data_IF_051660187459
#
_entry.id   IF_051660187459
#
_cell.length_a   1.000
_cell.length_b   1.000
_cell.length_c   1.000
_cell.angle_alpha   90.00
_cell.angle_beta   90.00
_cell.angle_gamma   90.00
#
_symmetry.space_group_name_H-M   'P 1'
#
loop_
_entity.id
_entity.type
_entity.pdbx_description
1 polymer ?
#
# COMPACT_ATOMS: atom_id res chain seq x y z
N UNK A 1 -2.47 -1.84 -6.33
CA UNK A 1 -2.61 -2.10 -4.87
C UNK A 1 -3.65 -1.30 -4.13
N UNK A 2 -3.54 -1.15 -2.50
CA UNK A 2 -4.46 -0.28 -2.06
C UNK A 2 -4.03 1.56 -1.82
N UNK A 3 -2.85 1.56 -2.79
CA UNK A 3 -2.50 2.45 -2.07
C UNK A 3 -2.01 3.48 -3.68
N UNK A 4 -2.25 2.40 -4.81
CA UNK A 4 -1.69 2.32 -6.51
C UNK A 4 -2.95 3.71 -7.01
N UNK A 5 -4.19 4.19 -6.77
CA UNK A 5 -5.12 4.48 -6.92
C UNK A 5 -5.63 5.83 -5.77
N UNK A 6 -6.10 6.96 -5.93
CA UNK A 6 -5.99 8.19 -4.86
C UNK A 6 -7.84 7.63 -4.51
N UNK A 7 -8.23 7.73 -3.41
CA UNK A 7 -9.71 7.84 -3.17
C UNK A 7 -10.30 9.27 -2.90
N UNK A 8 -11.17 9.52 -3.53
CA UNK A 8 -11.94 10.25 -2.73
C UNK A 8 -11.20 11.59 -3.56
N UNK A 9 -10.64 11.97 -4.74
CA UNK A 9 -9.35 12.92 -5.21
C UNK A 9 -10.63 14.31 -4.77
N UNK A 10 -11.32 14.52 -5.29
CA UNK A 10 -12.35 15.89 -5.01
C UNK A 10 -12.28 16.24 -3.54
N UNK A 11 -12.67 15.51 -2.48
CA UNK A 11 -12.29 15.88 -1.20
C UNK A 11 -10.95 16.15 -0.92
N UNK A 12 -10.18 15.73 -1.08
CA UNK A 12 -8.26 15.79 -0.95
C UNK A 12 -7.99 17.67 -1.71
N UNK A 13 -8.48 17.74 -2.53
CA UNK A 13 -8.42 18.78 -3.65
C UNK A 13 -8.92 20.15 -2.62
N UNK A 14 -10.14 20.03 -2.29
CA UNK A 14 -11.18 20.70 -1.60
C UNK A 14 -10.42 21.12 -0.26
N UNK A 15 -9.99 20.18 0.71
CA UNK A 15 -9.13 20.54 1.80
C UNK A 15 -7.89 21.17 1.27
N UNK A 16 -7.00 21.36 0.06
CA UNK A 16 -6.04 21.90 -0.10
C UNK A 16 -6.48 23.07 -0.70
N UNK A 17 -7.94 23.74 -1.63
CA UNK A 17 -8.37 25.03 -1.41
C UNK A 17 -8.50 25.90 -0.50
N UNK A 18 -8.96 25.00 0.66
CA UNK A 18 -9.64 25.54 2.03
C UNK A 18 -8.26 26.22 3.03
N UNK A 19 -7.68 25.44 3.03
CA UNK A 19 -6.02 25.23 3.19
C UNK A 19 -4.91 27.06 2.77
N UNK A 20 -5.88 26.87 1.44
CA UNK A 20 -5.21 28.35 0.90
C UNK A 20 -5.93 29.16 0.43
N UNK A 21 -7.41 29.12 1.27
CA UNK A 21 -8.20 30.04 0.82
C UNK A 21 -8.56 30.19 -0.61
N UNK A 22 -8.86 29.31 -1.07
CA UNK A 22 -9.27 28.72 -2.61
C UNK A 22 -10.45 29.07 -2.20
N UNK A 23 -11.49 29.54 -3.63
CA UNK A 23 -13.24 28.98 -3.57
C UNK A 23 -13.31 27.85 -3.51
N UNK A 24 -14.40 27.11 -3.29
CA UNK A 24 -14.88 25.56 -3.44
C UNK A 24 -16.03 24.92 -4.34
N UNK A 25 -15.68 26.44 -5.50
CA UNK A 25 -16.02 26.15 -6.70
C UNK A 25 -15.04 25.67 -7.89
N UNK A 26 -15.81 25.01 -8.69
CA UNK A 26 -14.95 24.35 -9.62
C UNK A 26 -13.89 25.04 -10.49
N UNK A 27 -14.94 26.19 -11.04
CA UNK A 27 -14.67 26.95 -12.45
C UNK A 27 -13.36 28.19 -11.27
N UNK A 28 -13.28 28.20 -10.52
CA UNK A 28 -12.63 29.15 -9.80
C UNK A 28 -11.42 28.53 -8.88
N UNK A 29 -11.80 27.54 -8.19
CA UNK A 29 -11.14 26.93 -7.27
C UNK A 29 -9.55 26.50 -8.26
N UNK A 30 -9.60 25.88 -9.82
CA UNK A 30 -8.49 25.82 -10.35
C UNK A 30 -7.98 26.49 -10.61
N UNK A 31 -8.25 28.21 -10.76
CA UNK A 31 -7.82 29.50 -10.70
C UNK A 31 -7.11 30.07 -10.04
N UNK A 32 -7.20 29.59 -8.71
CA UNK A 32 -6.78 30.40 -7.82
C UNK A 32 -5.86 29.23 -7.34
N UNK A 33 -6.04 27.97 -7.65
CA UNK A 33 -4.17 27.06 -7.18
C UNK A 33 -3.84 27.46 -7.79
N UNK A 34 -4.00 27.49 -9.00
CA UNK A 34 -2.59 28.03 -10.13
C UNK A 34 -1.65 29.21 -9.99
N UNK A 35 -2.35 29.54 -8.88
CA UNK A 35 -1.76 31.11 -8.57
C UNK A 35 -1.11 31.35 -7.41
N UNK A 36 -1.19 30.09 -6.57
CA UNK A 36 -0.60 29.79 -5.49
C UNK A 36 0.92 29.57 -6.27
N UNK A 37 2.28 29.30 -4.74
CA UNK A 37 3.01 29.26 -5.08
C UNK A 37 2.94 27.37 -4.81
N UNK A 38 4.37 27.04 -5.31
CA UNK A 38 4.44 25.53 -5.16
C UNK A 38 4.85 25.48 -3.70
N UNK A 39 5.74 25.98 -2.83
CA UNK A 39 5.87 26.05 -1.53
C UNK A 39 4.37 25.64 -0.76
N UNK A 40 3.97 26.83 -1.07
CA UNK A 40 2.83 26.91 -0.34
C UNK A 40 1.80 25.65 -0.54
N UNK A 41 1.51 24.85 -1.72
CA UNK A 41 0.94 23.97 -2.39
C UNK A 41 1.34 22.90 -1.23
N UNK A 42 2.50 22.50 -1.46
CA UNK A 42 3.10 21.45 -0.82
C UNK A 42 3.44 21.29 0.68
N UNK A 43 2.74 22.45 1.32
CA UNK A 43 3.22 22.68 2.79
C UNK A 43 2.03 22.38 3.27
N UNK A 44 0.56 22.08 2.81
CA UNK A 44 -0.47 21.49 2.87
C UNK A 44 -0.44 20.63 3.49
N UNK A 45 -1.00 21.25 5.08
CA UNK A 45 -1.39 19.05 5.55
C UNK A 45 -2.54 18.61 5.18
N UNK A 46 -2.67 17.29 4.18
CA UNK A 46 -4.13 16.95 3.70
C UNK A 46 -4.44 15.16 4.46
N UNK A 47 -5.43 15.92 5.17
CA UNK A 47 -6.02 14.43 6.33
C UNK A 47 -6.39 13.73 5.14
N UNK A 48 -5.83 12.09 5.48
CA UNK A 48 -6.49 11.11 4.51
C UNK A 48 -6.46 9.76 5.85
N UNK A 49 -7.19 8.44 5.13
CA UNK A 49 -7.02 7.67 5.93
C UNK A 49 -5.73 7.30 5.75
N UNK A 50 -5.31 6.09 6.97
CA UNK A 50 -3.89 5.51 7.15
C UNK A 50 -3.71 4.68 5.89
N UNK A 51 -2.96 4.47 5.53
CA UNK A 51 -2.08 3.55 3.87
C UNK A 51 -3.47 3.85 2.77
N UNK A 52 -3.45 5.41 2.51
CA UNK A 52 -3.87 5.73 1.14
C UNK A 52 -3.43 6.52 0.71
N UNK A 53 -3.13 6.89 -0.52
CA UNK A 53 -2.56 8.02 -1.17
C UNK A 53 -3.47 9.19 -1.55
N UNK A 54 -2.84 10.26 -0.68
CA UNK A 54 -3.67 11.76 -1.10
C UNK A 54 -3.93 12.03 -2.83
N UNK A 55 -2.35 11.79 -3.65
CA UNK A 55 -2.67 12.44 -4.47
C UNK A 55 -1.95 11.54 -5.42
N UNK A 56 -2.59 11.05 -6.67
CA UNK A 56 -2.13 9.84 -7.02
C UNK A 56 -2.98 9.59 -8.58
N UNK A 57 -3.21 8.67 -9.26
CA UNK A 57 -3.54 8.23 -10.27
C UNK A 57 -4.86 8.30 -9.85
N UNK A 58 -6.32 8.18 -10.81
CA UNK A 58 -7.62 8.40 -10.69
C UNK A 58 -8.44 8.02 -12.12
N UNK A 59 -9.25 7.01 -11.75
CA UNK A 59 -10.14 6.65 -13.03
C UNK A 59 -11.11 7.82 -13.26
N UNK A 60 -10.31 8.38 -14.42
CA UNK A 60 -10.39 9.81 -15.00
C UNK A 60 -11.61 9.41 -16.23
N UNK A 61 -11.84 7.68 -16.87
CA UNK A 61 -12.30 7.82 -17.91
C UNK A 61 -11.55 7.69 -19.19
N UNK A 62 -10.26 8.70 -18.99
CA UNK A 62 -9.53 8.78 -20.11
C UNK A 62 -8.15 8.12 -19.88
N UNK A 63 -7.21 8.54 -19.41
CA UNK A 63 -5.89 8.10 -19.44
C UNK A 63 -6.61 6.51 -18.55
N UNK A 64 -6.98 6.69 -17.46
CA UNK A 64 -7.38 5.16 -16.92
C UNK A 64 -9.13 5.36 -16.98
N UNK A 65 -9.20 4.53 -17.69
CA UNK A 65 -10.35 4.32 -18.44
C UNK A 65 -11.72 3.69 -17.46
N UNK A 66 -11.24 2.80 -16.91
CA UNK A 66 -11.79 2.06 -15.49
C UNK A 66 -10.74 1.42 -14.66
N UNK A 67 -11.54 1.03 -13.55
CA UNK A 67 -10.79 0.28 -12.74
C UNK A 67 -9.50 -0.69 -12.89
N UNK A 68 -8.08 -0.68 -12.45
CA UNK A 68 -7.22 -1.53 -13.39
C UNK A 68 -7.33 -2.88 -13.55
N UNK A 69 -8.20 -3.58 -12.24
CA UNK A 69 -8.41 -4.68 -12.35
C UNK A 69 -9.38 -5.22 -13.45
N UNK A 70 -10.21 -4.40 -13.83
CA UNK A 70 -11.34 -4.75 -14.86
C UNK A 70 -10.91 -4.83 -15.60
N UNK A 71 -9.47 -3.36 -16.21
CA UNK A 71 -8.79 -3.49 -17.53
C UNK A 71 -8.35 -4.97 -17.67
N UNK A 72 -7.19 -5.08 -16.48
CA UNK A 72 -6.65 -6.05 -17.20
C UNK A 72 -6.92 -7.65 -17.14
N UNK A 73 -8.40 -7.80 -16.36
CA UNK A 73 -8.95 -8.79 -16.86
C UNK A 73 -9.92 -9.12 -17.98
N UNK A 74 -10.31 -8.16 -18.34
CA UNK A 74 -11.34 -8.06 -19.74
C UNK A 74 -10.73 -7.04 -21.09
N UNK A 75 -9.44 -6.90 -21.25
CA UNK A 75 -8.97 -5.99 -22.18
C UNK A 75 -7.67 -6.68 -22.27
N UNK A 76 -7.03 -7.28 -22.53
CA UNK A 76 -6.31 -8.53 -22.91
C UNK A 76 -5.27 -8.01 -23.38
N UNK A 77 -6.02 -7.73 -24.83
CA UNK A 77 -4.96 -6.96 -26.13
C UNK A 77 -4.00 -5.84 -25.56
N UNK A 78 -4.43 -5.22 -24.31
CA UNK A 78 -3.17 -4.22 -23.62
C UNK A 78 -1.81 -4.94 -23.30
N UNK A 79 -2.65 -6.06 -22.30
CA UNK A 79 -0.98 -7.07 -21.31
C UNK A 79 -0.28 -7.18 -22.50
N UNK A 80 -1.28 -8.33 -23.93
CA UNK A 80 -0.31 -9.08 -24.22
C UNK A 80 0.51 -8.55 -25.54
N UNK A 81 0.65 -7.33 -25.75
CA UNK A 81 1.90 -6.52 -26.53
C UNK A 81 3.43 -6.22 -25.76
N UNK A 82 3.16 -7.09 -24.56
CA UNK A 82 4.57 -6.67 -23.84
C UNK A 82 5.58 -7.69 -23.09
N UNK A 83 6.57 -7.89 -23.16
CA UNK A 83 7.06 -8.77 -21.90
C UNK A 83 7.01 -8.19 -20.86
N UNK A 84 6.97 -8.92 -19.81
CA UNK A 84 6.85 -8.34 -18.15
C UNK A 84 7.75 -9.45 -17.43
N UNK A 85 8.56 -8.59 -16.54
CA UNK A 85 9.18 -9.05 -15.44
C UNK A 85 8.24 -8.34 -13.81
N UNK A 86 8.16 -9.22 -13.47
CA UNK A 86 7.59 -8.79 -11.80
C UNK A 86 8.36 -9.19 -10.90
N UNK A 87 8.59 -8.46 -9.91
CA UNK A 87 8.69 -9.14 -8.53
C UNK A 87 8.74 -8.56 -6.89
N UNK A 88 8.96 -9.57 -6.14
CA UNK A 88 8.91 -9.06 -5.04
C UNK A 88 10.43 -8.85 -4.06
N UNK A 89 10.19 -8.40 -2.82
CA UNK A 89 11.25 -8.31 -2.11
C UNK A 89 10.66 -9.46 -0.89
N UNK A 90 11.69 -9.50 -0.15
CA UNK A 90 11.13 -10.66 1.26
C UNK A 90 10.41 -9.68 2.35
N UNK A 91 10.44 -8.93 2.03
CA UNK A 91 9.85 -7.70 3.44
C UNK A 91 9.54 -6.55 2.82
N UNK A 92 8.17 -6.26 2.00
CA UNK A 92 7.66 -5.11 1.38
C UNK A 92 7.76 -4.20 2.28
N UNK A 93 6.82 -4.00 3.13
CA UNK A 93 6.08 -3.29 4.11
C UNK A 93 7.37 -3.24 5.42
N UNK A 94 8.45 -3.23 5.06
CA UNK A 94 9.61 -2.91 6.20
C UNK A 94 9.43 -1.48 6.27
N UNK A 95 9.29 -0.29 5.58
CA UNK A 95 9.40 1.08 5.85
C UNK A 95 7.83 1.70 6.33
N UNK A 96 6.97 0.61 6.74
CA UNK A 96 5.79 1.00 7.41
C UNK A 96 6.06 0.97 8.74
N UNK A 97 7.22 0.75 9.16
CA UNK A 97 7.65 0.66 10.72
C UNK A 97 8.53 1.75 11.28
N UNK A 98 8.31 2.31 12.50
CA UNK A 98 9.67 2.97 13.01
C UNK A 98 11.00 2.12 13.15
N UNK A 99 12.46 2.86 12.79
CA UNK A 99 13.27 2.25 13.50
C UNK A 99 13.25 1.70 15.02
N UNK A 100 12.33 2.06 16.14
CA UNK A 100 12.28 1.28 17.10
C UNK A 100 11.66 0.37 17.28
N UNK A 101 10.20 0.48 16.25
CA UNK A 101 9.23 -0.73 16.40
C UNK A 101 10.42 -1.91 15.32
N UNK A 102 10.90 -1.70 14.65
CA UNK A 102 11.54 -2.60 13.50
C UNK A 102 12.68 -3.32 14.80
N UNK A 103 13.51 -2.51 15.69
CA UNK A 103 14.44 -3.38 16.71
C UNK A 103 13.87 -4.27 17.49
N UNK A 104 13.26 -3.57 18.02
CA UNK A 104 12.38 -3.78 19.49
C UNK A 104 11.19 -4.52 18.97
N UNK A 105 10.33 -4.24 18.71
CA UNK A 105 8.98 -4.75 18.08
C UNK A 105 7.97 -3.93 18.46
N UNK A 106 7.04 -4.42 18.72
CA UNK A 106 5.63 -4.20 19.05
C UNK A 106 4.65 -4.49 20.11
N UNK A 107 4.45 -3.61 20.71
CA UNK A 107 3.25 -3.80 21.77
C UNK A 107 2.08 -4.34 21.13
N UNK A 108 1.04 -5.36 21.86
CA UNK A 108 0.29 -5.62 21.65
C UNK A 108 -0.97 -4.68 21.52
N UNK A 109 -0.95 -3.30 22.05
CA UNK A 109 -1.78 -2.40 21.80
C UNK A 109 -1.61 -1.94 19.71
N UNK A 110 -0.27 -1.33 20.49
CA UNK A 110 0.05 -0.79 19.22
C UNK A 110 -0.11 -1.71 17.36
N UNK A 111 0.16 -3.25 17.81
CA UNK A 111 0.42 -4.25 16.62
C UNK A 111 -1.14 -4.04 16.23
N UNK A 112 -2.38 -4.48 17.47
CA UNK A 112 -4.04 -4.35 17.21
C UNK A 112 -4.33 -2.88 16.40
N UNK A 113 -3.58 -1.39 17.34
CA UNK A 113 -4.01 -0.46 16.93
C UNK A 113 -3.81 -0.36 14.89
N UNK A 114 -2.18 -0.45 14.36
CA UNK A 114 -1.90 -1.46 13.24
C UNK A 114 -2.76 -1.60 12.16
N UNK A 115 -3.08 -2.78 13.20
CA UNK A 115 -4.11 -3.73 11.86
C UNK A 115 -5.63 -3.02 11.76
N UNK A 116 -6.10 -2.25 12.85
CA UNK A 116 -7.57 -1.88 12.86
C UNK A 116 -7.01 -0.69 12.14
N UNK A 117 -6.62 0.78 11.79
CA UNK A 117 -6.17 1.19 10.96
C UNK A 117 -5.33 0.75 9.62
N UNK A 118 -5.48 -0.48 8.94
CA UNK A 118 -5.21 -0.71 7.95
C UNK A 118 -6.79 -1.47 7.50
N UNK A 119 -7.30 -2.42 8.31
CA UNK A 119 -8.61 -3.41 7.95
C UNK A 119 -9.31 -2.50 7.28
N UNK A 120 -10.05 -0.53 8.26
CA UNK A 120 -10.90 -0.17 8.51
C UNK A 120 -10.88 0.48 6.71
N UNK A 121 -9.55 1.11 6.83
CA UNK A 121 -8.59 2.01 5.53
C UNK A 121 -8.99 1.42 4.08
N UNK A 122 -8.84 -0.58 4.39
CA UNK A 122 -8.71 -1.07 2.93
C UNK A 122 -10.37 -2.05 3.09
N UNK A 123 -11.18 -1.79 3.93
CA UNK A 123 -12.64 -3.37 3.71
C UNK A 123 -13.48 -1.72 4.34
N UNK A 124 -14.48 -1.09 3.22
CA UNK A 124 -15.64 -0.46 3.46
C UNK A 124 -16.49 -1.08 4.34
N UNK A 125 -16.85 -2.68 3.94
CA UNK A 125 -17.78 -3.42 4.88
C UNK A 125 -16.95 -4.71 5.52
N UNK A 126 -17.54 -5.10 6.81
CA UNK A 126 -16.70 -6.03 7.67
C UNK A 126 -15.21 -5.81 7.84
N UNK A 127 -14.87 -5.04 8.20
CA UNK A 127 -13.69 -4.80 8.30
C UNK A 127 -12.74 -5.58 9.71
N UNK A 128 -13.88 -5.83 10.77
CA UNK A 128 -13.52 -6.38 11.67
C UNK A 128 -13.76 -8.55 11.45
N UNK A 129 -13.93 -8.36 10.62
CA UNK A 129 -14.16 -9.92 10.01
C UNK A 129 -13.29 -10.32 9.04
N UNK A 130 -12.53 -9.27 8.02
CA UNK A 130 -11.44 -9.88 7.47
C UNK A 130 -10.25 -9.04 8.58
N UNK A 131 -9.86 -8.89 9.08
CA UNK A 131 -8.66 -8.70 10.19
C UNK A 131 -8.78 -10.34 11.25
N UNK A 132 -9.99 -10.39 11.92
CA UNK A 132 -9.78 -11.63 12.67
C UNK A 132 -9.67 -12.94 11.56
N UNK A 133 -10.09 -12.97 10.22
CA UNK A 133 -9.50 -13.92 9.24
C UNK A 133 -7.94 -14.20 9.05
N UNK A 134 -7.46 -12.66 8.46
CA UNK A 134 -5.68 -12.65 8.65
C UNK A 134 -5.21 -12.84 9.82
N UNK A 135 -5.79 -12.56 10.80
CA UNK A 135 -5.19 -12.89 12.10
C UNK A 135 -4.86 -14.47 12.27
N UNK A 136 -6.31 -15.22 12.33
CA UNK A 136 -6.40 -16.42 12.53
C UNK A 136 -5.41 -17.74 11.29
N UNK A 137 -5.01 -16.92 10.14
CA UNK A 137 -4.33 -17.18 8.88
C UNK A 137 -2.74 -17.07 9.58
N UNK A 138 -2.12 -16.07 9.96
CA UNK A 138 -1.22 -15.63 10.24
C UNK A 138 -0.97 -16.03 11.65
N UNK A 139 -1.17 -16.28 12.77
CA UNK A 139 -1.59 -17.03 13.80
C UNK A 139 -0.65 -18.66 13.89
N UNK A 140 -0.67 -19.12 12.96
CA UNK A 140 -0.22 -20.73 12.94
C UNK A 140 1.27 -20.96 12.91
N UNK A 141 1.89 -19.53 12.26
CA UNK A 141 3.23 -19.31 12.50
C UNK A 141 3.47 -18.91 13.74
N UNK A 142 3.04 -18.08 14.67
CA UNK A 142 3.92 -17.52 16.05
C UNK A 142 4.29 -18.58 16.74
N UNK A 143 4.19 -19.84 16.70
CA UNK A 143 5.33 -21.58 17.32
C UNK A 143 6.88 -21.33 17.08
N UNK A 144 6.93 -20.94 15.52
CA UNK A 144 8.22 -20.74 14.93
C UNK A 144 9.14 -19.70 15.36
N UNK A 145 8.89 -18.65 15.83
CA UNK A 145 9.40 -17.55 15.95
C UNK A 145 10.25 -17.74 17.62
N UNK A 146 11.15 -17.60 17.51
CA UNK A 146 12.19 -18.00 18.73
C UNK A 146 12.70 -16.68 19.08
N UNK A 147 11.94 -15.67 18.94
CA UNK A 147 11.88 -14.35 19.75
C UNK A 147 11.22 -13.89 20.50
N UNK A 148 11.10 -12.31 21.22
CA UNK A 148 10.30 -12.35 21.98
C UNK A 148 8.86 -12.17 21.58
N UNK A 149 7.94 -11.72 22.21
CA UNK A 149 6.61 -11.28 21.97
C UNK A 149 6.22 -10.02 21.18
N UNK A 150 7.10 -9.37 21.74
CA UNK A 150 7.24 -7.82 20.68
C UNK A 150 7.85 -8.14 19.40
N UNK A 151 8.50 -8.89 19.28
CA UNK A 151 9.33 -9.07 17.91
C UNK A 151 8.11 -10.01 16.95
N UNK A 152 7.44 -10.92 17.56
CA UNK A 152 6.02 -11.96 17.00
C UNK A 152 5.29 -11.21 16.38
N UNK A 153 4.61 -10.08 16.80
CA UNK A 153 3.79 -8.65 16.70
C UNK A 153 4.42 -8.06 15.79
N UNK A 154 5.84 -7.94 15.48
CA UNK A 154 6.06 -7.02 14.31
C UNK A 154 6.21 -7.84 13.52
N UNK A 155 7.04 -9.11 13.56
CA UNK A 155 6.57 -10.14 12.30
C UNK A 155 5.52 -10.31 11.63
N UNK A 156 4.89 -10.51 12.31
CA UNK A 156 3.25 -10.57 11.60
C UNK A 156 2.63 -9.78 11.12
N UNK A 157 2.72 -8.80 11.35
CA UNK A 157 1.93 -7.32 11.05
C UNK A 157 2.70 -7.35 9.46
N UNK A 158 4.13 -7.00 9.60
CA UNK A 158 5.34 -7.21 8.41
C UNK A 158 4.61 -7.47 7.37
N UNK A 159 4.22 -9.21 7.80
CA UNK A 159 3.67 -10.23 6.97
C UNK A 159 2.31 -9.81 6.15
N UNK A 160 1.42 -9.88 7.26
CA UNK A 160 0.28 -9.41 7.07
C UNK A 160 0.07 -8.07 5.89
N UNK A 161 0.70 -6.81 6.04
CA UNK A 161 0.92 -6.20 5.14
C UNK A 161 2.07 -5.89 3.68
N UNK A 162 2.68 -6.80 3.62
CA UNK A 162 3.75 -6.91 2.90
C UNK A 162 2.86 -7.49 1.49
N UNK A 163 2.07 -9.15 2.15
CA UNK A 163 1.27 -9.71 1.38
C UNK A 163 -0.07 -8.73 0.94
N UNK A 164 -0.46 -8.33 1.88
CA UNK A 164 -1.95 -7.51 1.63
C UNK A 164 -1.81 -6.28 0.70
N UNK A 165 -0.56 -5.92 0.56
CA UNK A 165 0.17 -4.90 -0.22
C UNK A 165 0.53 -4.45 -1.21
N UNK A 166 1.20 -5.44 -1.10
CA UNK A 166 2.35 -5.92 -2.45
C UNK A 166 2.03 -6.85 -3.24
N UNK A 167 2.72 -8.03 -2.35
CA UNK A 167 2.84 -9.50 -2.53
C UNK A 167 1.34 -9.81 -3.71
N UNK A 168 0.04 -9.80 -2.95
CA UNK A 168 -1.45 -10.31 -3.91
C UNK A 168 -1.58 -9.27 -4.96
N UNK A 169 -1.41 -7.57 -4.70
CA UNK A 169 -1.78 -7.20 -6.18
C UNK A 169 -0.49 -7.75 -7.16
N UNK A 170 1.03 -7.43 -6.59
CA UNK A 170 1.65 -8.42 -7.73
C UNK A 170 1.29 -9.46 -8.33
N UNK A 171 1.67 -10.56 -7.40
CA UNK A 171 0.94 -11.91 -8.32
C UNK A 171 -0.27 -12.04 -8.81
N UNK A 172 -1.18 -11.18 -8.90
CA UNK A 172 -2.40 -11.09 -9.20
C UNK A 172 -2.23 -10.52 -10.61
N UNK A 173 -1.41 -9.44 -10.94
CA UNK A 173 -0.80 -8.40 -11.70
C UNK A 173 -0.35 -9.53 -12.80
N UNK A 174 0.65 -10.32 -12.12
CA UNK A 174 1.91 -11.41 -12.85
C UNK A 174 0.70 -12.54 -13.79
N UNK A 175 -0.16 -13.13 -12.91
CA UNK A 175 -1.36 -13.87 -13.41
C UNK A 175 -2.29 -13.73 -14.69
N UNK A 176 -2.65 -12.44 -14.31
CA UNK A 176 -3.35 -11.44 -15.61
C UNK A 176 -2.64 -11.39 -16.42
N UNK A 177 -1.39 -11.30 -16.78
CA UNK A 177 -0.03 -11.01 -17.84
C UNK A 177 0.05 -12.22 -18.16
N UNK A 178 0.34 -13.08 -17.28
CA UNK A 178 0.81 -14.94 -18.06
C UNK A 178 -0.24 -15.32 -18.56
N UNK A 179 -1.33 -15.39 -18.03
CA UNK A 179 -2.72 -15.92 -18.94
C UNK A 179 -3.03 -15.54 -20.21
N UNK A 180 -2.31 -14.33 -20.83
CA UNK A 180 -2.37 -12.99 -22.20
C UNK A 180 -0.89 -13.79 -22.90
N UNK A 181 0.36 -13.53 -22.25
CA UNK A 181 1.81 -13.93 -22.83
C UNK A 181 2.39 -14.74 -22.00
N UNK A 182 3.12 -15.82 -22.75
CA UNK A 182 3.48 -16.55 -21.82
C UNK A 182 5.19 -15.83 -21.75
N UNK A 183 5.59 -14.71 -22.21
CA UNK A 183 6.85 -13.92 -21.51
C UNK A 183 6.95 -13.41 -20.80
N UNK A 184 5.99 -14.04 -19.42
CA UNK A 184 6.11 -13.67 -17.59
C UNK A 184 7.03 -13.67 -16.75
N UNK A 185 7.81 -12.84 -16.31
CA UNK A 185 9.20 -13.65 -15.43
C UNK A 185 8.84 -12.91 -14.17
N UNK A 186 8.76 -14.09 -13.17
CA UNK A 186 8.68 -13.36 -12.08
C UNK A 186 9.82 -13.88 -11.10
N UNK A 187 10.40 -12.82 -9.94
CA UNK A 187 11.54 -13.22 -9.27
C UNK A 187 11.12 -12.89 -8.03
N UNK A 188 11.89 -13.45 -6.77
CA UNK A 188 12.32 -12.71 -5.11
C UNK A 188 13.42 -12.67 -5.20
N UNK A 189 13.46 -11.00 -4.63
CA UNK A 189 14.73 -10.56 -4.33
C UNK A 189 14.87 -10.97 -2.61
N UNK A 190 15.93 -11.65 -2.41
CA UNK A 190 16.57 -11.90 -1.09
C UNK A 190 17.45 -11.23 -0.18
N UNK A 191 18.01 -10.53 -1.39
CA UNK A 191 19.35 -9.87 -0.68
C UNK A 191 19.52 -8.86 0.57
N UNK A 192 19.68 -8.76 1.05
CA UNK A 192 19.72 -7.77 2.07
C UNK A 192 20.98 -7.11 2.31
N UNK A 193 21.70 -5.78 2.52
CA UNK A 193 22.56 -5.36 2.24
C UNK A 193 22.47 -5.44 4.01
N UNK A 194 24.20 -5.40 3.85
CA UNK A 194 24.81 -5.65 4.98
C UNK A 194 25.54 -4.18 6.07
N UNK A 195 24.84 -3.25 5.82
CA UNK A 195 24.66 -2.08 5.98
C UNK A 195 24.16 -1.41 7.69
N UNK A 196 25.09 -2.37 8.92
CA UNK A 196 25.16 -1.71 10.25
C UNK A 196 23.79 -2.43 10.66
N UNK A 197 24.23 -3.24 11.54
CA UNK A 197 23.22 -4.09 12.21
C UNK A 197 21.75 -4.08 12.71
N UNK A 198 21.29 -3.20 11.37
CA UNK A 198 19.65 -2.98 11.10
C UNK A 198 19.07 -4.84 10.81
N UNK A 199 19.38 -5.40 10.51
CA UNK A 199 18.98 -6.44 9.83
C UNK A 199 19.08 -7.80 10.36
N UNK A 200 19.71 -8.29 11.29
CA UNK A 200 20.03 -9.81 11.71
C UNK A 200 18.57 -10.43 12.15
N UNK A 201 17.71 -9.89 12.18
CA UNK A 201 16.64 -10.62 12.28
C UNK A 201 15.75 -10.99 11.11
N UNK A 202 16.40 -10.27 9.54
CA UNK A 202 15.88 -10.57 8.62
C UNK A 202 16.13 -11.69 7.93
N UNK A 203 17.44 -11.86 7.92
CA UNK A 203 18.25 -12.99 7.79
C UNK A 203 18.28 -14.58 8.02
N UNK A 204 17.28 -15.33 8.98
CA UNK A 204 17.36 -16.32 9.69
C UNK A 204 15.73 -16.86 9.28
N UNK A 205 14.75 -16.33 8.40
CA UNK A 205 13.56 -17.09 8.06
C UNK A 205 13.48 -18.14 7.54
#
# INVERSE_FOLDING_TARGET
>A
ADWALTSNPVQVTIQVAQALNCPDSEDRMAECLRRKRLHELTAVDVQVPPFKTPFGPVVDGQVVPNEPSVIMKHYTSMLQQFDMMSGLTEMESYNLLSDVALVVGLTENEFIEKLNEFFNAKYERLPELARTKAMAYYRTWEKATSGSPAQGYRDTLLQILSDARVAAPVVRTAQYHCNVNPKSYFYVFQHGTNYANRRTWIQQS
#
